data_IF_650128046490
#
_entry.id   IF_650128046490
#
_cell.length_a   1.000
_cell.length_b   1.000
_cell.length_c   1.000
_cell.angle_alpha   90.00
_cell.angle_beta   90.00
_cell.angle_gamma   90.00
#
_symmetry.space_group_name_H-M   'P 1'
#
loop_
_entity.id
_entity.type
_entity.pdbx_description
1 polymer ?
#
# COMPACT_ATOMS: atom_id res chain seq x y z
N UNK A 1 12.97 11.56 -23.78
CA UNK A 1 11.59 10.94 -24.27
C UNK A 1 11.45 10.07 -23.40
N UNK A 2 11.01 10.20 -21.89
CA UNK A 2 10.66 9.55 -20.71
C UNK A 2 10.25 7.94 -21.39
N UNK A 3 11.38 6.81 -20.56
CA UNK A 3 10.80 5.74 -20.60
C UNK A 3 9.32 5.40 -20.28
N UNK A 4 9.06 5.91 -18.88
CA UNK A 4 7.54 5.74 -18.21
C UNK A 4 6.15 6.83 -18.69
N UNK A 5 6.74 8.11 -19.05
CA UNK A 5 5.33 9.10 -19.65
C UNK A 5 5.93 9.41 -21.29
N UNK A 6 5.09 9.18 -22.21
CA UNK A 6 5.67 9.61 -23.41
C UNK A 6 5.35 10.85 -23.21
N UNK A 7 5.87 12.25 -24.13
CA UNK A 7 6.11 13.31 -23.78
C UNK A 7 4.74 13.79 -24.38
N UNK A 8 4.17 13.01 -25.36
CA UNK A 8 2.89 13.33 -25.67
C UNK A 8 1.51 12.91 -24.76
N UNK A 9 1.59 12.44 -23.79
CA UNK A 9 0.73 11.92 -22.52
C UNK A 9 1.40 13.00 -21.44
N UNK A 10 2.44 13.94 -20.88
CA UNK A 10 2.41 15.42 -20.92
C UNK A 10 1.33 16.05 -20.56
N UNK A 11 0.66 16.17 -21.82
CA UNK A 11 -0.02 17.65 -21.54
C UNK A 11 -1.44 17.39 -21.19
N UNK A 12 -1.99 16.22 -20.99
CA UNK A 12 -2.93 15.59 -19.86
C UNK A 12 -2.72 15.83 -18.88
N UNK A 13 -1.80 16.29 -17.79
CA UNK A 13 -1.55 16.79 -16.72
C UNK A 13 -2.06 17.94 -16.93
N UNK A 14 -2.63 18.83 -17.27
CA UNK A 14 -3.43 19.88 -17.26
C UNK A 14 -5.15 19.42 -17.24
N UNK A 15 -5.27 18.66 -17.28
CA UNK A 15 -6.87 17.99 -17.60
C UNK A 15 -6.92 17.71 -16.24
N UNK A 16 -6.17 16.86 -15.43
CA UNK A 16 -6.19 16.51 -14.25
C UNK A 16 -7.12 17.52 -13.27
N UNK A 17 -7.88 16.61 -12.32
CA UNK A 17 -8.92 17.95 -11.53
C UNK A 17 -8.76 16.33 -10.44
N UNK A 18 -8.60 16.58 -9.25
CA UNK A 18 -9.10 16.23 -7.92
C UNK A 18 -10.45 15.51 -8.00
N UNK A 19 -10.38 14.19 -7.32
CA UNK A 19 -11.99 13.78 -7.52
C UNK A 19 -12.52 12.72 -6.37
N UNK A 20 -12.77 13.08 -5.20
CA UNK A 20 -12.72 11.83 -3.81
C UNK A 20 -14.04 12.24 -3.41
N UNK A 21 -14.57 10.56 -3.17
CA UNK A 21 -15.89 10.38 -2.23
C UNK A 21 -15.58 9.23 -0.58
N UNK A 22 -15.22 10.72 0.17
CA UNK A 22 -15.20 9.41 1.50
C UNK A 22 -16.53 9.91 2.20
N UNK A 23 -16.78 8.22 2.59
CA UNK A 23 -17.69 8.14 2.78
C UNK A 23 -17.79 7.75 4.66
N UNK A 24 -16.68 7.75 5.03
CA UNK A 24 -16.17 7.21 6.31
C UNK A 24 -16.86 8.06 7.56
N UNK A 25 -18.11 7.64 8.50
CA UNK A 25 -18.26 8.22 9.62
C UNK A 25 -17.57 9.06 10.30
N UNK A 26 -16.51 8.07 10.59
CA UNK A 26 -15.34 8.17 11.28
C UNK A 26 -14.37 9.88 10.85
N UNK A 27 -14.00 9.77 9.73
CA UNK A 27 -13.22 10.81 9.09
C UNK A 27 -14.38 12.10 9.13
N UNK A 28 -15.79 11.96 8.50
CA UNK A 28 -16.82 12.63 8.54
C UNK A 28 -17.00 13.90 9.59
N UNK A 29 -17.16 13.04 11.02
CA UNK A 29 -17.32 13.79 11.79
C UNK A 29 -16.55 13.71 13.48
N UNK A 30 -15.07 13.12 13.36
CA UNK A 30 -14.31 13.19 14.48
C UNK A 30 -13.06 13.59 13.58
N UNK A 31 -12.15 13.22 12.77
CA UNK A 31 -10.94 13.33 12.53
C UNK A 31 -10.73 14.74 11.14
N UNK A 32 -11.94 14.85 10.19
CA UNK A 32 -11.78 16.13 9.32
C UNK A 32 -12.02 17.05 10.26
N UNK A 33 -12.55 17.87 10.95
CA UNK A 33 -12.63 18.72 12.39
C UNK A 33 -10.99 18.82 12.83
N UNK A 34 -10.51 17.99 13.31
CA UNK A 34 -9.33 17.50 13.56
C UNK A 34 -8.09 18.00 12.66
N UNK A 35 -8.07 17.26 11.66
CA UNK A 35 -7.13 17.51 10.90
C UNK A 35 -7.34 18.86 10.14
N UNK A 36 -8.11 19.36 9.78
CA UNK A 36 -8.87 20.90 9.24
C UNK A 36 -7.48 21.72 10.60
N UNK A 37 -7.96 21.64 11.89
CA UNK A 37 -7.33 22.13 12.55
C UNK A 37 -5.51 22.17 12.72
N UNK A 38 -4.97 20.84 12.26
CA UNK A 38 -3.58 20.37 12.56
C UNK A 38 -3.35 20.95 11.09
N UNK A 39 -4.07 20.82 9.87
CA UNK A 39 -3.38 21.30 8.72
C UNK A 39 -2.60 22.85 9.23
N UNK A 40 -3.56 23.69 10.07
CA UNK A 40 -2.81 24.79 10.43
C UNK A 40 -1.18 25.50 10.60
N UNK A 41 -0.87 24.09 11.64
CA UNK A 41 0.31 24.17 12.25
C UNK A 41 1.50 24.13 10.91
N UNK A 42 0.96 23.60 9.87
CA UNK A 42 2.16 23.65 8.83
C UNK A 42 2.37 25.01 8.15
N UNK A 43 3.96 25.33 7.96
CA UNK A 43 4.07 26.77 7.41
C UNK A 43 3.84 26.47 5.89
N UNK A 44 3.30 28.34 5.81
CA UNK A 44 2.42 28.55 4.34
C UNK A 44 3.98 28.40 3.23
N UNK A 45 5.10 28.12 3.46
CA UNK A 45 6.07 28.17 2.47
C UNK A 45 6.51 26.30 2.19
N UNK A 46 6.01 25.96 2.94
CA UNK A 46 6.22 24.20 3.08
C UNK A 46 5.06 23.37 1.95
N UNK A 47 5.78 22.53 1.23
CA UNK A 47 5.13 21.93 -0.15
C UNK A 47 4.76 20.98 0.38
N UNK A 48 3.13 20.56 0.04
CA UNK A 48 2.54 19.48 0.35
C UNK A 48 3.19 18.16 0.27
N UNK A 49 3.84 18.12 -0.21
CA UNK A 49 4.33 17.19 -0.78
C UNK A 49 5.65 16.24 0.45
N UNK A 50 6.44 17.60 0.41
CA UNK A 50 7.56 17.23 2.21
C UNK A 50 6.21 17.08 3.71
N UNK A 51 5.23 17.56 3.01
CA UNK A 51 4.08 17.16 4.47
C UNK A 51 4.20 15.50 4.03
N UNK A 52 3.47 15.19 3.64
CA UNK A 52 3.83 13.91 2.78
C UNK A 52 5.12 12.76 3.84
N UNK A 53 6.39 13.56 3.13
CA UNK A 53 7.62 13.02 3.06
C UNK A 53 7.49 13.17 4.82
N UNK A 54 7.35 14.22 5.56
CA UNK A 54 7.37 14.07 6.78
C UNK A 54 6.99 12.78 7.64
N UNK A 55 5.56 12.69 7.32
CA UNK A 55 4.60 11.54 7.82
C UNK A 55 5.27 10.29 7.48
N UNK A 56 5.55 10.02 6.35
CA UNK A 56 6.45 8.92 5.96
C UNK A 56 7.69 8.45 7.05
N UNK A 57 8.43 9.72 7.28
CA UNK A 57 9.62 9.59 8.24
C UNK A 57 9.14 9.11 9.37
N UNK A 58 7.57 9.18 9.62
CA UNK A 58 7.64 7.99 10.90
C UNK A 58 7.45 6.70 11.20
N UNK A 59 6.75 6.21 9.55
CA UNK A 59 6.78 4.83 9.74
C UNK A 59 8.07 4.32 9.52
N UNK A 60 9.53 5.36 9.21
CA UNK A 60 10.42 4.74 8.98
C UNK A 60 11.11 4.46 10.19
N UNK A 61 10.40 5.19 11.81
CA UNK A 61 11.28 5.57 12.38
C UNK A 61 10.73 4.20 13.18
N UNK A 62 9.34 3.72 13.06
CA UNK A 62 8.77 2.41 13.50
C UNK A 62 9.05 1.40 13.02
N UNK A 63 9.79 1.15 11.91
CA UNK A 63 9.91 0.23 10.93
C UNK A 63 12.07 -0.44 11.89
N UNK A 64 12.69 1.02 11.68
CA UNK A 64 13.64 0.82 12.19
C UNK A 64 13.83 0.05 14.07
N UNK A 65 12.76 1.04 14.56
CA UNK A 65 12.67 0.77 15.96
C UNK A 65 12.56 -0.97 16.24
N UNK A 66 11.41 -1.30 15.26
CA UNK A 66 10.99 -2.96 14.95
C UNK A 66 12.06 -3.79 14.88
N UNK A 67 12.96 -3.65 14.30
CA UNK A 67 13.99 -4.14 13.24
C UNK A 67 15.16 -4.06 14.07
N UNK A 68 15.10 -3.02 15.50
CA UNK A 68 16.45 -3.33 16.20
C UNK A 68 16.00 -3.80 17.59
N UNK A 69 14.47 -4.27 18.13
CA UNK A 69 14.42 -4.38 19.25
C UNK A 69 13.97 -6.72 18.55
N UNK A 70 13.20 -6.01 17.44
CA UNK A 70 12.39 -7.62 17.35
C UNK A 70 13.09 -7.66 15.59
N UNK A 71 14.08 -8.04 15.42
CA UNK A 71 14.27 -8.28 14.02
C UNK A 71 13.58 -9.55 13.42
N UNK A 72 13.66 -10.30 14.06
CA UNK A 72 12.61 -12.08 13.84
C UNK A 72 11.09 -11.74 13.51
N UNK A 73 10.70 -10.55 14.17
CA UNK A 73 9.33 -10.29 14.24
C UNK A 73 8.33 -11.15 15.37
N UNK A 74 9.04 -11.64 16.37
CA UNK A 74 8.70 -13.34 17.73
C UNK A 74 8.66 -12.29 18.89
N UNK A 75 9.41 -11.78 19.31
CA UNK A 75 10.04 -11.39 20.64
C UNK A 75 9.37 -10.06 20.82
N UNK A 76 8.74 -10.53 22.33
CA UNK A 76 8.52 -9.43 23.05
C UNK A 76 9.76 -7.68 23.13
N UNK A 77 9.06 -6.92 22.43
CA UNK A 77 9.44 -5.65 22.46
C UNK A 77 9.21 -4.75 23.93
N UNK A 78 10.24 -3.82 24.52
CA UNK A 78 10.07 -3.16 25.46
C UNK A 78 8.83 -2.26 25.10
N UNK A 79 7.78 -1.77 26.23
CA UNK A 79 6.57 -1.55 25.68
C UNK A 79 6.77 -0.31 25.24
N UNK A 80 7.65 0.75 25.43
CA UNK A 80 7.79 2.04 24.86
C UNK A 80 7.39 2.29 23.24
N UNK A 81 8.29 0.83 22.80
CA UNK A 81 7.84 0.33 21.38
C UNK A 81 7.04 0.65 20.76
N UNK A 82 5.88 0.22 21.35
CA UNK A 82 4.88 -0.14 21.18
C UNK A 82 3.84 1.20 21.13
N UNK A 83 3.56 1.87 22.24
CA UNK A 83 3.26 3.86 22.41
C UNK A 83 4.19 4.19 21.36
N UNK A 84 5.32 4.30 20.30
CA UNK A 84 5.97 4.37 19.60
C UNK A 84 5.53 4.45 17.95
N UNK A 85 4.97 2.81 17.93
CA UNK A 85 4.41 2.40 16.71
C UNK A 85 2.89 3.08 16.49
N UNK A 86 2.19 2.86 17.31
CA UNK A 86 0.89 3.90 18.08
C UNK A 86 0.94 5.09 17.31
N UNK A 87 1.77 6.17 17.78
CA UNK A 87 2.01 7.52 17.44
C UNK A 87 2.56 7.60 16.47
N UNK A 88 3.66 7.06 15.69
CA UNK A 88 4.47 7.07 14.11
C UNK A 88 3.06 6.61 13.34
N UNK A 89 2.39 5.86 13.30
CA UNK A 89 1.00 5.69 12.32
C UNK A 89 -0.12 6.73 12.58
N UNK A 90 -0.28 7.18 13.93
CA UNK A 90 -0.81 8.32 13.70
C UNK A 90 -0.79 9.06 13.59
N UNK A 91 0.15 9.65 13.49
CA UNK A 91 0.67 10.74 13.16
C UNK A 91 1.21 10.94 11.34
N UNK A 92 1.17 9.50 11.24
CA UNK A 92 1.49 9.66 9.48
C UNK A 92 0.00 9.45 8.64
N UNK A 93 -1.14 8.71 9.07
CA UNK A 93 -2.54 9.06 8.85
C UNK A 93 -2.42 10.24 9.06
N UNK A 94 -1.84 10.99 9.60
CA UNK A 94 -2.39 12.31 10.13
C UNK A 94 -2.10 13.53 8.71
N UNK A 95 -0.60 13.57 8.58
CA UNK A 95 0.22 14.18 8.34
C UNK A 95 -0.05 13.72 6.59
N UNK A 96 -0.67 12.50 5.82
CA UNK A 96 -1.24 12.22 4.93
C UNK A 96 -2.81 13.07 4.46
N UNK A 97 -3.72 13.04 5.51
CA UNK A 97 -4.49 13.11 5.52
C UNK A 97 -4.54 15.16 5.33
N UNK A 98 -3.82 15.82 5.69
CA UNK A 98 -3.60 17.15 5.93
C UNK A 98 -3.03 17.83 4.71
N UNK A 99 -1.68 16.99 3.80
CA UNK A 99 -1.59 17.42 2.77
C UNK A 99 -2.28 17.79 1.63
N UNK A 100 -3.35 17.58 1.52
CA UNK A 100 -4.58 17.67 -0.04
C UNK A 100 -5.09 19.20 1.00
N UNK A 101 -5.44 19.29 2.11
CA UNK A 101 -5.71 20.35 2.82
C UNK A 101 -4.91 21.24 2.77
N UNK A 102 -3.59 21.30 3.11
CA UNK A 102 -2.67 22.14 2.99
C UNK A 102 -2.47 22.59 1.20
N UNK A 103 -1.86 22.02 0.52
CA UNK A 103 -2.11 21.92 -1.43
C UNK A 103 -3.02 22.88 -1.14
N UNK A 104 -4.66 22.89 -0.67
CA UNK A 104 -5.64 23.64 -1.56
C UNK A 104 -5.44 24.73 -0.45
N UNK A 105 -4.96 25.14 0.59
CA UNK A 105 -4.69 26.34 1.47
C UNK A 105 -3.50 27.16 0.68
N UNK A 106 -2.29 26.60 -0.01
CA UNK A 106 -1.63 27.02 -0.21
C UNK A 106 -1.22 27.25 -2.15
N UNK A 107 -2.72 26.77 -2.66
CA UNK A 107 -2.89 26.58 -3.97
C UNK A 107 -1.78 25.88 -4.81
N UNK A 108 -1.77 24.74 -4.50
CA UNK A 108 -0.46 23.93 -4.39
C UNK A 108 -0.64 22.49 -4.85
N UNK A 109 -2.51 22.02 -5.07
CA UNK A 109 -3.39 21.33 -5.50
C UNK A 109 -2.28 20.67 -7.37
N UNK A 110 -2.22 19.57 -7.09
CA UNK A 110 -1.91 18.80 -8.61
C UNK A 110 -1.78 17.88 -8.90
N UNK A 111 -1.52 16.96 -10.14
CA UNK A 111 -0.86 15.97 -10.31
C UNK A 111 0.60 15.19 -9.49
N UNK A 112 1.55 15.58 -9.61
CA UNK A 112 2.22 15.55 -8.84
C UNK A 112 2.51 15.40 -7.45
N UNK A 113 1.28 16.08 -6.98
CA UNK A 113 0.96 15.72 -5.21
C UNK A 113 0.67 14.15 -5.19
N UNK A 114 -1.03 14.38 -6.14
CA UNK A 114 -1.67 12.74 -5.86
C UNK A 114 -0.54 11.67 -5.91
N UNK A 115 0.49 12.15 -7.02
CA UNK A 115 1.53 10.44 -7.16
C UNK A 115 2.41 10.63 -6.54
N UNK A 116 2.72 11.70 -6.33
CA UNK A 116 3.60 11.76 -4.48
C UNK A 116 2.98 10.75 -3.63
N UNK A 117 1.95 11.41 -3.60
CA UNK A 117 1.17 10.71 -2.00
C UNK A 117 0.73 9.40 -2.35
N UNK A 118 0.20 8.53 -3.59
CA UNK A 118 -0.28 7.50 -3.48
C UNK A 118 1.00 6.42 -3.74
N UNK A 119 2.36 7.34 -4.38
CA UNK A 119 3.39 6.14 -4.42
C UNK A 119 3.98 6.29 -2.29
N UNK A 120 3.94 6.79 -1.57
CA UNK A 120 4.52 6.74 -0.34
C UNK A 120 3.49 5.90 0.15
N UNK A 121 2.18 6.16 0.03
CA UNK A 121 1.36 4.84 0.76
C UNK A 121 1.13 3.90 0.35
N UNK A 122 1.71 3.39 -0.63
CA UNK A 122 2.28 1.77 -1.46
C UNK A 122 3.40 1.89 -0.85
N UNK A 123 4.59 1.83 -0.16
CA UNK A 123 5.44 1.68 0.49
C UNK A 123 4.96 1.64 1.76
N UNK A 124 4.18 2.58 2.63
CA UNK A 124 3.55 2.43 3.73
C UNK A 124 2.59 1.16 3.81
N UNK A 125 2.08 0.86 3.25
CA UNK A 125 1.31 -0.36 3.16
C UNK A 125 2.26 -1.68 3.54
N UNK A 126 3.52 -2.00 2.66
CA UNK A 126 4.36 -2.98 3.06
C UNK A 126 5.12 -2.99 4.59
N UNK A 127 5.36 -1.33 5.09
CA UNK A 127 6.40 -0.68 6.23
C UNK A 127 5.38 -0.74 7.17
N UNK A 128 4.60 -0.78 7.39
CA UNK A 128 3.13 -0.97 8.62
C UNK A 128 2.88 -1.95 8.88
N UNK A 129 3.32 -3.29 7.83
CA UNK A 129 3.31 -4.51 8.28
C UNK A 129 3.56 -5.24 9.26
N UNK A 130 5.66 -4.47 9.37
CA UNK A 130 6.68 -5.48 9.85
C UNK A 130 6.94 -4.57 11.26
N UNK A 131 5.99 -3.54 12.07
CA UNK A 131 5.57 -2.97 13.78
C UNK A 131 4.41 -3.93 13.86
N UNK A 132 3.54 -4.14 12.98
CA UNK A 132 2.38 -5.19 13.11
C UNK A 132 2.39 -6.58 13.56
N UNK A 133 3.09 -7.19 12.90
CA UNK A 133 4.02 -8.76 12.64
C UNK A 133 4.61 -8.91 14.00
N UNK A 134 5.44 -7.98 14.19
CA UNK A 134 6.11 -7.38 15.54
C UNK A 134 5.48 -8.07 16.72
N UNK A 135 4.21 -6.84 16.77
CA UNK A 135 3.38 -6.51 17.83
C UNK A 135 2.79 -7.61 18.51
N UNK A 136 2.61 -9.11 17.04
CA UNK A 136 1.88 -9.89 16.91
C UNK A 136 2.49 -11.39 17.54
N UNK A 137 3.63 -11.36 17.76
CA UNK A 137 4.74 -11.94 17.52
C UNK A 137 4.77 -13.21 16.37
N UNK A 138 4.19 -12.48 15.21
CA UNK A 138 3.97 -13.67 14.53
C UNK A 138 4.98 -13.97 13.56
N UNK A 139 6.57 -13.60 13.34
CA UNK A 139 7.20 -14.66 12.96
C UNK A 139 7.47 -13.89 11.39
N UNK A 140 7.87 -14.44 10.56
CA UNK A 140 8.27 -14.55 9.60
C UNK A 140 8.01 -15.65 8.59
N UNK A 141 5.97 -15.82 8.92
CA UNK A 141 5.82 -17.21 8.38
C UNK A 141 4.79 -16.83 7.27
N UNK A 142 3.89 -17.79 6.65
CA UNK A 142 3.27 -17.70 5.79
C UNK A 142 2.23 -16.80 6.11
N UNK A 143 1.58 -16.65 7.21
CA UNK A 143 0.30 -15.69 7.60
C UNK A 143 1.01 -14.10 7.55
N UNK A 144 2.46 -13.72 7.73
CA UNK A 144 2.62 -12.73 6.91
C UNK A 144 2.66 -12.20 5.88
N UNK A 145 2.83 -13.43 4.69
CA UNK A 145 3.12 -12.81 3.24
C UNK A 145 1.04 -13.11 3.03
N UNK A 146 0.71 -13.81 3.67
CA UNK A 146 -0.90 -13.75 3.71
C UNK A 146 -1.89 -12.22 3.69
N UNK A 147 -1.23 -12.06 4.77
CA UNK A 147 -1.58 -10.15 5.42
C UNK A 147 -0.71 -9.21 4.55
N UNK A 148 0.44 -9.52 4.26
CA UNK A 148 1.05 -8.29 2.96
C UNK A 148 -0.08 -8.59 1.61
N UNK A 149 -0.43 -9.81 1.18
CA UNK A 149 -1.02 -9.95 0.42
C UNK A 149 -2.70 -8.99 0.35
N UNK A 150 -3.10 -9.27 1.60
CA UNK A 150 -4.31 -8.77 1.58
C UNK A 150 -4.39 -7.34 1.93
N UNK A 151 -3.26 -6.80 2.65
CA UNK A 151 -3.31 -5.41 2.52
C UNK A 151 -2.88 -4.85 0.88
N UNK A 152 -1.73 -4.94 0.23
CA UNK A 152 -1.66 -4.87 -1.49
C UNK A 152 -2.68 -4.75 -2.13
N UNK A 153 -3.05 -5.98 -1.63
CA UNK A 153 -4.16 -6.31 -2.75
C UNK A 153 -5.34 -5.46 -2.45
N UNK A 154 -5.95 -4.80 -1.33
CA UNK A 154 -6.92 -3.64 -0.88
C UNK A 154 -6.78 -2.28 -1.45
N UNK A 155 -5.26 -2.10 -1.66
CA UNK A 155 -4.80 -0.42 -1.82
C UNK A 155 -4.65 -0.46 -3.42
N UNK A 156 -4.17 -2.23 -4.14
CA UNK A 156 -4.31 -2.06 -5.72
C UNK A 156 -5.63 -1.97 -6.16
N UNK A 157 -6.89 -2.74 -5.92
CA UNK A 157 -7.78 -2.30 -5.86
C UNK A 157 -8.92 -1.04 -5.94
N UNK A 158 -7.89 -0.08 -4.58
CA UNK A 158 -8.77 1.16 -4.79
C UNK A 158 -8.04 1.55 -5.93
N UNK A 159 -6.60 1.48 -5.80
CA UNK A 159 -6.24 2.40 -7.07
C UNK A 159 -6.65 2.04 -8.48
N UNK A 160 -7.07 0.41 -8.78
CA UNK A 160 -7.54 0.12 -10.05
C UNK A 160 -8.96 0.76 -10.32
N UNK A 161 -9.68 0.66 -9.34
CA UNK A 161 -11.76 1.76 -9.57
C UNK A 161 -11.24 2.86 -9.92
N UNK A 162 -9.45 3.66 -8.78
CA UNK A 162 -9.45 5.24 -9.50
C UNK A 162 -9.28 5.16 -10.56
N UNK A 163 -8.38 4.48 -11.35
CA UNK A 163 -7.75 4.37 -12.86
C UNK A 163 -9.18 4.36 -13.75
N UNK A 164 -10.38 3.60 -13.26
CA UNK A 164 -11.36 3.30 -14.34
C UNK A 164 -12.58 4.44 -13.97
N UNK A 165 -12.74 5.08 -12.72
CA UNK A 165 -13.91 5.44 -12.36
C UNK A 165 -13.25 7.14 -12.19
N UNK A 166 -12.00 7.51 -12.15
CA UNK A 166 -11.61 8.78 -12.39
C UNK A 166 -11.71 9.58 -10.78
N UNK A 167 -11.47 8.60 -10.18
CA UNK A 167 -12.78 9.11 -8.83
C UNK A 167 -12.14 7.89 -7.55
N UNK A 168 -11.43 8.52 -6.36
CA UNK A 168 -11.15 7.42 -5.45
C UNK A 168 -12.19 7.53 -4.24
N UNK A 169 -12.57 6.17 -3.81
CA UNK A 169 -13.70 5.87 -2.99
C UNK A 169 -13.17 5.26 -2.27
N UNK A 170 -13.38 6.09 -0.58
CA UNK A 170 -13.52 5.62 0.66
C UNK A 170 -14.04 4.79 1.23
N UNK A 171 -14.37 4.14 1.44
CA UNK A 171 -15.55 3.11 2.23
C UNK A 171 -16.42 3.51 3.37
N UNK A 172 -17.68 2.91 3.70
CA UNK A 172 -18.61 3.86 4.60
C UNK A 172 -18.25 3.04 5.86
N UNK A 173 -17.86 1.35 5.96
CA UNK A 173 -17.51 1.17 6.89
C UNK A 173 -16.07 -0.07 6.46
N UNK A 174 -14.88 0.59 7.18
CA UNK A 174 -13.32 -0.08 7.05
C UNK A 174 -12.87 0.57 5.89
N UNK A 175 -12.74 1.54 6.04
CA UNK A 175 -12.05 2.60 5.12
C UNK A 175 -10.57 2.24 5.90
N UNK A 176 -9.71 3.02 5.22
CA UNK A 176 -7.99 2.44 5.53
C UNK A 176 -8.12 3.08 6.92
N UNK A 177 -8.71 4.18 7.03
CA UNK A 177 -8.82 5.38 8.55
C UNK A 177 -9.38 4.14 9.59
N UNK A 178 -10.21 3.63 9.89
CA UNK A 178 -10.80 3.16 10.83
C UNK A 178 -9.60 1.84 10.96
N UNK A 179 -9.71 1.42 10.05
CA UNK A 179 -8.03 0.11 10.18
C UNK A 179 -7.17 0.70 10.71
N UNK A 180 -6.89 1.64 10.29
CA UNK A 180 -5.50 2.02 10.84
C UNK A 180 -5.56 2.62 12.43
N UNK A 181 -6.61 3.22 12.75
CA UNK A 181 -7.31 3.81 14.28
C UNK A 181 -7.20 2.69 14.92
N UNK A 182 -8.01 1.21 14.62
CA UNK A 182 -8.04 -0.07 15.29
C UNK A 182 -6.63 0.19 15.41
N UNK A 183 -5.78 0.22 14.76
CA UNK A 183 -4.15 -0.69 14.78
C UNK A 183 -3.29 0.34 15.96
N UNK A 184 -3.36 1.73 15.88
CA UNK A 184 -3.06 2.30 16.74
C UNK A 184 -3.51 2.23 18.19
N UNK A 185 -4.80 1.41 18.36
CA UNK A 185 -5.77 1.19 19.22
C UNK A 185 -5.04 0.10 20.20
N UNK A 186 -4.66 -0.81 19.27
CA UNK A 186 -4.26 -2.13 19.36
C UNK A 186 -2.61 -1.86 20.31
N UNK A 187 -2.03 -1.19 19.08
CA UNK A 187 -0.06 -0.73 19.75
C UNK A 187 -0.73 -0.31 21.31
N UNK A 188 -1.24 0.83 21.53
CA UNK A 188 -1.27 1.46 22.70
C UNK A 188 -1.74 0.18 24.07
N UNK A 189 -2.95 -0.54 23.19
CA UNK A 189 -3.07 -1.85 24.50
C UNK A 189 -2.03 -2.65 24.43
N UNK A 190 -0.78 -3.18 23.33
CA UNK A 190 0.24 -3.84 23.40
C UNK A 190 0.83 -2.81 24.69
N UNK A 191 0.75 -1.97 24.73
CA UNK A 191 1.75 -1.05 25.32
C UNK A 191 1.33 -0.81 27.21
N UNK A 192 0.07 -0.70 27.01
CA UNK A 192 -0.70 -0.72 28.40
C UNK A 192 -0.63 -2.59 28.93
N UNK A 193 -0.82 -2.94 28.16
CA UNK A 193 -1.17 -5.05 29.18
C UNK A 193 -0.20 -5.49 28.90
N UNK A 194 0.60 -5.53 27.64
CA UNK A 194 1.57 -6.23 27.16
C UNK A 194 0.96 -6.82 26.68
N UNK A 195 1.79 -7.70 25.02
CA UNK A 195 1.74 -8.50 24.18
C UNK A 195 0.80 -9.53 24.33
N UNK A 196 1.01 -10.85 25.30
CA UNK A 196 0.50 -11.77 25.16
C UNK A 196 -1.40 -11.98 25.76
N UNK A 197 -1.51 -10.24 26.34
CA UNK A 197 -2.97 -10.28 27.04
C UNK A 197 -3.44 -9.72 25.96
N UNK A 198 -2.73 -9.22 25.02
CA UNK A 198 -3.94 -8.63 23.99
C UNK A 198 -4.22 -9.62 22.68
N UNK A 199 -2.88 -10.15 22.03
CA UNK A 199 -2.93 -11.06 20.68
C UNK A 199 -3.00 -12.02 21.16
N UNK A 200 -2.84 -13.02 22.12
CA UNK A 200 -2.99 -14.61 22.56
C UNK A 200 -4.20 -14.58 23.67
N UNK A 201 -5.33 -13.55 23.75
CA UNK A 201 -6.52 -14.21 24.60
C UNK A 201 -6.53 -14.68 23.62
N UNK A 202 -7.52 -16.28 24.68
CA UNK A 202 -8.41 -17.05 24.40
C UNK A 202 -9.68 -16.83 23.87
N UNK A 203 -10.63 -16.73 23.22
CA UNK A 203 -11.98 -16.36 22.72
C UNK A 203 -13.09 -16.96 23.33
N UNK A 204 -12.68 -18.37 22.28
CA UNK A 204 -13.50 -20.02 21.86
C UNK A 204 -13.08 -20.62 21.57
N UNK A 205 -13.37 -22.12 21.74
CA UNK A 205 -13.08 -23.48 20.56
C UNK A 205 -13.79 -23.53 19.93
N UNK A 206 -13.46 -24.11 18.24
CA UNK A 206 -13.92 -24.31 17.60
C UNK A 206 -13.77 -26.35 17.08
N UNK A 207 -14.94 -26.87 17.13
CA UNK A 207 -14.37 -28.12 16.79
C UNK A 207 -14.81 -28.63 15.36
N UNK A 208 -13.97 -28.40 14.33
CA UNK A 208 -14.56 -28.89 12.76
C UNK A 208 -13.54 -30.10 11.89
N UNK A 209 -14.35 -31.13 12.33
CA UNK A 209 -14.30 -32.52 11.38
C UNK A 209 -13.66 -33.20 12.17
N UNK A 210 -12.48 -32.90 13.12
CA UNK A 210 -11.17 -33.98 13.64
C UNK A 210 -11.21 -33.44 14.90
N UNK A 211 -11.46 -34.71 15.29
CA UNK A 211 -11.85 -34.23 17.34
C UNK A 211 -10.15 -33.53 18.28
N UNK A 212 -9.86 -32.25 17.28
CA UNK A 212 -9.26 -31.94 18.68
C UNK A 212 -9.74 -30.01 18.23
N UNK A 213 -10.27 -29.56 19.09
CA UNK A 213 -10.62 -28.30 19.36
C UNK A 213 -9.68 -27.23 19.12
N UNK A 214 -10.11 -26.39 17.62
CA UNK A 214 -9.25 -25.22 17.37
C UNK A 214 -9.27 -24.16 18.31
N UNK A 215 -8.24 -23.78 18.94
CA UNK A 215 -8.24 -22.26 19.73
C UNK A 215 -8.45 -21.27 19.32
N UNK A 216 -9.32 -20.74 18.98
CA UNK A 216 -9.50 -19.10 18.66
C UNK A 216 -9.31 -17.98 19.84
N UNK A 217 -7.98 -17.45 19.26
CA UNK A 217 -7.50 -16.07 19.88
C UNK A 217 -8.10 -14.71 19.23
N UNK A 218 -7.52 -13.90 20.23
CA UNK A 218 -7.81 -12.16 19.45
C UNK A 218 -7.09 -12.04 18.21
N UNK A 219 -5.54 -12.25 17.77
CA UNK A 219 -5.18 -12.45 16.69
C UNK A 219 -5.70 -13.65 15.70
N UNK A 220 -6.51 -14.31 15.37
CA UNK A 220 -7.30 -15.15 14.73
C UNK A 220 -8.31 -14.13 14.28
N UNK A 221 -9.37 -13.67 15.36
CA UNK A 221 -10.47 -13.08 15.16
C UNK A 221 -10.05 -11.34 14.04
N UNK A 222 -8.77 -10.82 15.15
CA UNK A 222 -8.35 -9.64 14.12
C UNK A 222 -8.55 -9.97 12.62
N UNK A 223 -7.82 -10.74 11.88
CA UNK A 223 -7.15 -11.83 10.77
C UNK A 223 -8.17 -11.93 10.53
N UNK A 224 -9.63 -12.95 10.79
CA UNK A 224 -10.97 -12.80 10.43
C UNK A 224 -11.52 -11.26 9.82
N UNK A 225 -11.45 -10.37 10.42
CA UNK A 225 -12.44 -9.04 10.54
C UNK A 225 -11.49 -8.67 9.20
N UNK A 226 -10.14 -8.35 9.25
CA UNK A 226 -9.37 -8.09 8.11
C UNK A 226 -9.91 -8.24 6.57
N UNK A 227 -10.11 -10.22 6.90
CA UNK A 227 -10.32 -10.79 5.51
C UNK A 227 -12.08 -10.37 5.09
N UNK A 228 -12.68 -10.31 5.69
CA UNK A 228 -14.31 -9.39 5.98
C UNK A 228 -13.93 -8.36 5.10
N UNK A 229 -13.59 -7.18 5.62
CA UNK A 229 -13.50 -5.98 4.98
C UNK A 229 -12.79 -6.23 4.11
N UNK A 230 -12.18 -6.58 3.33
CA UNK A 230 -10.83 -7.28 1.95
C UNK A 230 -12.22 -7.69 1.16
N UNK A 231 -13.12 -8.32 1.56
CA UNK A 231 -13.96 -9.44 0.68
C UNK A 231 -15.15 -7.82 0.23
N UNK A 232 -15.50 -6.99 1.42
CA UNK A 232 -16.34 -6.40 1.07
C UNK A 232 -15.74 -5.16 0.31
N UNK A 233 -14.59 -4.68 0.06
CA UNK A 233 -13.96 -3.38 -0.33
C UNK A 233 -13.93 -4.60 -2.07
N UNK A 234 -13.48 -5.44 -1.88
CA UNK A 234 -13.27 -6.19 -3.75
C UNK A 234 -15.04 -6.03 -3.57
N UNK A 235 -16.30 -6.34 -3.24
CA UNK A 235 -17.57 -6.10 -4.19
C UNK A 235 -17.92 -4.68 -4.27
N UNK A 236 -17.70 -3.89 -3.31
CA UNK A 236 -17.65 -2.36 -3.29
C UNK A 236 -17.16 -1.65 -4.63
N UNK A 237 -15.70 -1.83 -4.72
CA UNK A 237 -15.11 -1.40 -6.09
C UNK A 237 -15.50 -2.06 -7.33
N UNK A 238 -15.86 -3.16 -7.53
CA UNK A 238 -16.56 -3.80 -8.48
C UNK A 238 -17.13 -3.06 -8.66
N UNK A 239 -18.43 -2.95 -8.30
CA UNK A 239 -19.89 -2.13 -8.34
C UNK A 239 -19.32 -0.98 -8.29
N UNK A 240 -18.64 -0.29 -8.15
CA UNK A 240 -18.31 0.91 -8.56
C UNK A 240 -18.30 1.04 -10.01
N UNK A 241 -16.97 0.16 -10.23
CA UNK A 241 -16.36 0.26 -12.21
C UNK A 241 -17.47 -0.06 -12.85
N UNK A 242 -18.47 -1.04 -12.39
CA UNK A 242 -19.62 -1.52 -13.35
C UNK A 242 -20.31 -0.56 -13.46
N UNK A 243 -20.68 -0.11 -12.56
CA UNK A 243 -22.06 1.32 -12.21
C UNK A 243 -20.64 1.94 -13.17
N UNK A 244 -19.86 2.91 -12.92
CA UNK A 244 -19.48 3.85 -13.88
C UNK A 244 -19.50 3.55 -15.51
N UNK A 245 -19.20 2.35 -15.99
CA UNK A 245 -19.45 1.87 -17.58
C UNK A 245 -20.73 1.86 -17.88
N UNK A 246 -21.56 1.42 -17.19
CA UNK A 246 -23.04 1.69 -17.40
C UNK A 246 -23.26 2.68 -17.39
N UNK A 247 -22.93 4.10 -16.55
CA UNK A 247 -23.70 5.23 -16.49
C UNK A 247 -23.24 5.81 -17.99
N UNK A 248 -21.99 5.98 -18.67
CA UNK A 248 -20.91 6.41 -19.34
C UNK A 248 -21.05 6.13 -20.46
N UNK A 249 -21.39 5.06 -20.54
CA UNK A 249 -21.44 4.56 -21.88
C UNK A 249 -22.70 4.56 -22.55
N UNK A 250 -23.12 4.99 -23.80
CA UNK A 250 -24.70 4.82 -24.19
C UNK A 250 -25.26 3.87 -24.19
N UNK A 251 -26.52 3.94 -23.69
CA UNK A 251 -27.20 2.41 -23.54
C UNK A 251 -27.29 1.50 -24.46
N UNK A 252 -27.99 2.31 -25.72
CA UNK A 252 -27.65 1.75 -27.11
C UNK A 252 -26.81 0.81 -27.22
N UNK A 253 -25.62 0.52 -26.59
CA UNK A 253 -24.40 -0.55 -27.07
C UNK A 253 -24.10 -1.09 -26.13
N UNK A 254 -24.78 -1.58 -25.52
CA UNK A 254 -24.40 -2.80 -24.84
C UNK A 254 -23.56 -3.44 -24.94
N UNK A 255 -23.42 -3.77 -25.89
CA UNK A 255 -21.69 -4.71 -25.95
C UNK A 255 -20.72 -4.12 -25.75
N UNK A 256 -20.94 -2.68 -26.10
CA UNK A 256 -19.36 -1.99 -25.57
C UNK A 256 -19.42 -1.64 -24.30
N UNK A 257 -20.08 -1.64 -23.62
CA UNK A 257 -20.46 -1.69 -22.51
C UNK A 257 -19.53 -2.95 -21.43
N UNK A 258 -20.46 -3.74 -21.85
CA UNK A 258 -19.45 -5.22 -21.15
C UNK A 258 -18.19 -5.54 -22.03
N UNK A 259 -17.84 -5.13 -23.28
CA UNK A 259 -16.25 -5.23 -23.85
C UNK A 259 -15.54 -3.93 -22.45
N UNK A 260 -15.87 -2.74 -22.02
CA UNK A 260 -15.37 -1.61 -21.28
C UNK A 260 -15.08 -2.15 -19.84
N UNK A 261 -16.35 -3.58 -19.38
CA UNK A 261 -16.28 -3.62 -18.07
C UNK A 261 -15.16 -5.15 -18.32
N UNK A 262 -15.57 -5.95 -19.43
CA UNK A 262 -14.08 -7.23 -19.12
C UNK A 262 -13.03 -6.50 -19.36
N UNK A 263 -12.70 -5.22 -20.32
CA UNK A 263 -10.92 -4.96 -20.13
C UNK A 263 -11.12 -4.09 -18.84
N UNK A 264 -11.65 -3.89 -18.18
CA UNK A 264 -11.10 -3.34 -16.72
C UNK A 264 -11.19 -4.26 -16.09
N UNK A 265 -11.61 -5.40 -15.59
CA UNK A 265 -11.23 -6.48 -14.99
C UNK A 265 -9.90 -7.24 -15.58
N UNK A 266 -9.79 -7.01 -16.36
CA UNK A 266 -7.96 -7.57 -17.28
C UNK A 266 -6.77 -6.91 -16.14
N UNK A 267 -7.44 -5.53 -16.08
CA UNK A 267 -6.47 -4.80 -15.06
C UNK A 267 -6.18 -5.78 -14.03
N UNK A 268 -7.49 -6.62 -13.09
CA UNK A 268 -6.93 -7.42 -11.89
C UNK A 268 -5.82 -8.34 -12.04
N UNK A 269 -5.70 -9.05 -13.51
CA UNK A 269 -4.74 -9.97 -13.40
C UNK A 269 -3.24 -9.70 -13.49
N UNK A 270 -2.85 -8.41 -13.40
CA UNK A 270 -1.26 -8.29 -13.03
C UNK A 270 -1.09 -8.92 -11.60
N UNK A 271 -2.05 -8.41 -10.67
CA UNK A 271 -2.11 -8.49 -9.70
C UNK A 271 -1.81 -10.09 -8.78
N UNK A 272 -2.93 -10.74 -9.77
CA UNK A 272 -2.82 -12.20 -9.34
C UNK A 272 -1.68 -13.36 -10.30
N UNK A 273 -1.27 -12.75 -11.09
CA UNK A 273 -0.31 -13.46 -11.56
C UNK A 273 0.45 -13.31 -11.42
N UNK A 274 1.39 -12.01 -10.55
CA UNK A 274 2.67 -11.98 -10.00
C UNK A 274 2.41 -12.92 -8.29
N UNK A 275 1.24 -13.02 -7.81
CA UNK A 275 0.88 -13.26 -6.38
C UNK A 275 1.35 -15.13 -6.82
N UNK A 276 0.87 -15.77 -7.80
CA UNK A 276 0.72 -17.38 -8.08
C UNK A 276 1.88 -17.94 -7.87
N UNK A 277 3.36 -16.92 -8.46
CA UNK A 277 4.94 -17.67 -8.33
C UNK A 277 5.62 -16.97 -7.01
N UNK A 278 4.80 -16.26 -5.97
CA UNK A 278 5.27 -15.87 -4.44
C UNK A 278 4.41 -17.00 -3.86
N UNK A 279 3.40 -17.32 -4.06
CA UNK A 279 3.23 -18.30 -3.43
C UNK A 279 3.47 -20.48 -3.35
N UNK A 280 3.53 -19.94 -4.79
CA UNK A 280 4.44 -21.30 -5.29
C UNK A 280 6.14 -21.51 -4.75
N UNK A 281 6.61 -20.21 -4.44
CA UNK A 281 8.10 -20.10 -3.98
C UNK A 281 8.20 -20.38 -2.92
N UNK A 282 7.05 -19.88 -1.67
CA UNK A 282 7.43 -19.97 -1.04
C UNK A 282 6.72 -21.18 0.24
N UNK A 283 5.49 -21.58 -1.21
CA UNK A 283 5.73 -23.41 -0.39
C UNK A 283 6.54 -24.34 -1.07
N UNK A 284 7.63 -24.21 -1.91
CA UNK A 284 8.88 -24.92 -2.19
C UNK A 284 9.94 -24.65 -1.08
N UNK A 285 9.95 -23.73 -0.61
CA UNK A 285 10.76 -22.96 0.03
C UNK A 285 10.85 -21.55 1.17
N UNK A 286 9.85 -22.04 2.38
CA UNK A 286 9.55 -21.06 3.38
C UNK A 286 11.13 -20.06 3.46
N UNK A 287 12.21 -20.91 3.50
CA UNK A 287 13.38 -19.59 4.03
C UNK A 287 13.28 -18.31 2.99
N UNK A 288 12.84 -18.23 2.14
CA UNK A 288 12.22 -17.05 1.44
C UNK A 288 11.74 -16.10 2.02
N UNK A 289 10.56 -16.67 2.98
CA UNK A 289 9.99 -15.53 3.94
C UNK A 289 11.14 -15.14 4.89
N UNK A 290 11.60 -13.90 4.31
CA UNK A 290 12.43 -13.32 4.91
C UNK A 290 12.40 -11.71 4.84
N UNK A 291 13.24 -10.75 5.98
CA UNK A 291 12.97 -9.58 5.30
C UNK A 291 12.78 -9.01 4.11
N UNK A 292 13.99 -8.91 3.16
CA UNK A 292 14.34 -8.94 1.94
C UNK A 292 13.15 -9.32 0.77
N UNK A 293 12.85 -10.33 0.86
CA UNK A 293 12.11 -10.86 -0.15
C UNK A 293 10.60 -10.03 0.16
N UNK A 294 9.93 -9.73 1.74
CA UNK A 294 8.67 -8.59 1.97
C UNK A 294 9.15 -7.51 1.34
N UNK A 295 9.91 -6.93 1.80
CA UNK A 295 10.04 -5.66 0.98
C UNK A 295 10.62 -5.62 -0.61
N UNK A 296 10.93 -6.85 -1.12
CA UNK A 296 11.12 -6.60 -2.62
C UNK A 296 9.52 -7.33 -3.02
N UNK A 297 8.46 -8.11 -1.89
CA UNK A 297 6.85 -7.85 -3.09
C UNK A 297 6.69 -6.59 -3.16
N UNK A 298 7.11 -5.70 -1.26
CA UNK A 298 6.57 -4.04 -1.46
C UNK A 298 6.92 -3.25 -2.43
N UNK A 299 8.25 -2.97 -2.50
CA UNK A 299 8.74 -2.01 -3.70
C UNK A 299 8.21 -2.61 -5.49
N UNK A 300 8.08 -4.37 -5.36
CA UNK A 300 7.81 -5.00 -6.99
C UNK A 300 5.79 -3.76 -6.78
N UNK A 301 4.88 -4.23 -5.91
CA UNK A 301 3.73 -3.41 -5.75
C UNK A 301 4.31 -2.02 -5.93
N UNK A 302 4.60 -1.38 -5.11
CA UNK A 302 4.58 0.38 -5.03
C UNK A 302 4.70 0.57 -6.64
N UNK A 303 5.84 0.42 -7.09
CA UNK A 303 6.12 0.23 -8.40
C UNK A 303 4.85 0.21 -9.38
N UNK A 304 4.22 -0.69 -9.70
CA UNK A 304 3.06 -1.20 -10.03
C UNK A 304 2.23 0.17 -9.88
N UNK A 305 1.65 -0.05 -8.41
CA UNK A 305 0.55 1.31 -8.19
C UNK A 305 1.13 2.65 -8.83
N UNK A 306 2.43 2.90 -8.52
CA UNK A 306 2.75 4.36 -9.18
C UNK A 306 2.37 4.66 -10.78
N UNK A 307 2.55 3.05 -11.78
CA UNK A 307 3.13 3.05 -12.82
C UNK A 307 1.26 2.83 -13.39
N UNK A 308 0.17 2.51 -12.41
CA UNK A 308 -1.40 2.59 -12.56
C UNK A 308 -1.81 4.29 -12.56
N UNK A 309 -1.28 4.97 -11.37
CA UNK A 309 -1.53 5.99 -10.90
C UNK A 309 -0.88 7.02 -11.56
N UNK A 310 -0.06 6.73 -13.04
CA UNK A 310 1.26 7.65 -13.54
C UNK A 310 -0.17 7.66 -15.18
N UNK A 311 -0.58 6.42 -14.97
CA UNK A 311 -1.53 6.17 -16.07
C UNK A 311 -2.87 6.73 -16.28
N UNK A 312 -3.19 7.24 -15.04
CA UNK A 312 -4.81 7.65 -14.62
C UNK A 312 -4.13 9.20 -15.17
N UNK A 313 -3.30 9.85 -14.54
CA UNK A 313 -2.46 11.10 -14.09
C UNK A 313 -2.42 11.72 -15.94
N UNK A 314 -1.77 10.71 -16.50
CA UNK A 314 -1.78 11.24 -18.50
C UNK A 314 -2.49 10.63 -19.42
N UNK A 315 -3.56 9.66 -18.71
CA UNK A 315 -4.54 9.15 -19.69
C UNK A 315 -3.87 8.54 -20.69
N UNK A 316 -3.11 7.47 -19.87
CA UNK A 316 -2.36 6.50 -20.59
C UNK A 316 -3.33 5.09 -20.60
N UNK A 317 -2.86 3.85 -21.11
CA UNK A 317 -3.23 2.92 -20.84
C UNK A 317 -2.61 1.92 -19.80
N UNK A 318 -3.77 1.46 -19.30
CA UNK A 318 -3.32 0.81 -18.30
C UNK A 318 -1.90 -0.48 -17.92
N UNK A 319 -1.33 -0.14 -17.43
CA UNK A 319 -0.09 -1.06 -17.27
C UNK A 319 -0.07 -2.52 -16.98
N UNK A 320 -0.30 -3.32 -18.02
CA UNK A 320 -1.03 -4.43 -17.37
C UNK A 320 0.78 -5.30 -17.64
N UNK A 321 1.89 -4.69 -17.72
CA UNK A 321 3.03 -5.44 -17.40
C UNK A 321 4.14 -4.58 -16.96
N UNK A 322 4.06 -4.77 -15.85
CA UNK A 322 5.30 -4.40 -15.30
C UNK A 322 6.62 -5.05 -15.02
N UNK A 323 7.83 -4.51 -15.70
CA UNK A 323 8.89 -5.77 -15.30
C UNK A 323 9.68 -6.99 -14.11
N UNK A 324 9.52 -5.16 -12.85
CA UNK A 324 9.61 -5.79 -11.21
C UNK A 324 8.57 -7.23 -11.31
N UNK A 325 7.54 -7.75 -11.45
CA UNK A 325 6.58 -8.36 -11.16
C UNK A 325 6.76 -10.14 -11.54
N UNK A 326 8.00 -10.37 -13.08
CA UNK A 326 8.70 -11.31 -13.15
C UNK A 326 10.26 -11.61 -12.16
N UNK A 327 10.18 -10.81 -11.16
CA UNK A 327 11.18 -11.41 -9.80
C UNK A 327 11.07 -12.90 -9.19
N UNK A 328 9.74 -13.16 -9.05
CA UNK A 328 9.78 -14.32 -8.02
C UNK A 328 9.34 -15.24 -9.67
N UNK A 329 9.10 -15.49 -10.92
CA UNK A 329 9.70 -16.82 -11.74
C UNK A 329 11.28 -17.10 -11.77
N UNK A 330 11.54 -15.47 -11.83
CA UNK A 330 13.06 -15.49 -12.20
C UNK A 330 13.89 -16.27 -10.65
N UNK A 331 13.17 -15.98 -9.84
CA UNK A 331 14.03 -16.45 -8.07
C UNK A 331 13.54 -18.17 -8.68
N UNK A 332 12.55 -18.48 -8.86
CA UNK A 332 12.12 -20.22 -9.02
C UNK A 332 13.08 -20.57 -9.49
N UNK A 333 12.81 -20.29 -10.99
CA UNK A 333 14.13 -20.50 -11.88
C UNK A 333 15.16 -20.39 -11.45
N UNK A 334 16.25 -19.21 -11.01
CA UNK A 334 17.24 -19.86 -10.25
C UNK A 334 17.72 -20.94 -8.98
N UNK A 335 16.44 -20.46 -8.41
CA UNK A 335 17.03 -21.51 -7.59
C UNK A 335 16.50 -23.04 -7.60
N UNK A 336 15.47 -23.29 -8.54
CA UNK A 336 15.47 -25.18 -9.30
C UNK A 336 16.95 -25.36 -9.57
N UNK A 337 17.83 -24.28 -10.53
CA UNK A 337 18.84 -24.46 -11.01
C UNK A 337 19.87 -24.68 -10.00
N UNK A 338 20.11 -23.48 -9.45
CA UNK A 338 21.08 -23.75 -8.30
C UNK A 338 20.91 -24.97 -7.68
N UNK A 339 20.20 -25.17 -7.03
CA UNK A 339 19.71 -26.30 -5.75
C UNK A 339 19.75 -27.36 -6.87
N UNK A 340 18.49 -27.88 -7.53
CA UNK A 340 18.64 -29.40 -8.01
C UNK A 340 19.56 -29.27 -9.12
N UNK A 341 20.20 -28.27 -9.89
CA UNK A 341 20.88 -28.85 -11.13
C UNK A 341 22.45 -28.96 -10.52
N UNK A 342 23.01 -28.06 -9.79
CA UNK A 342 24.31 -27.35 -9.50
C UNK A 342 24.16 -27.89 -8.28
N UNK A 343 23.41 -28.60 -6.94
CA UNK A 343 23.49 -28.75 -5.70
C UNK A 343 23.97 -27.77 -4.80
N UNK A 344 23.84 -26.27 -4.80
CA UNK A 344 24.21 -25.60 -3.82
C UNK A 344 23.29 -25.72 -2.78
N UNK A 345 23.89 -25.35 -1.81
CA UNK A 345 22.85 -25.34 -0.58
C UNK A 345 21.51 -24.30 -0.59
N UNK A 346 20.10 -24.83 -0.35
CA UNK A 346 19.38 -23.91 -0.44
C UNK A 346 19.34 -22.36 0.67
N UNK A 347 19.90 -22.84 1.50
CA UNK A 347 19.87 -21.42 2.85
C UNK A 347 20.34 -20.35 1.97
N UNK A 348 21.45 -20.75 1.63
CA UNK A 348 22.59 -19.23 0.81
C UNK A 348 21.76 -19.24 -0.28
N UNK A 349 21.23 -20.38 -1.41
CA UNK A 349 20.73 -19.43 -2.74
C UNK A 349 19.42 -18.59 -2.31
N UNK A 350 18.17 -19.55 -1.32
CA UNK A 350 17.29 -18.37 -0.86
C UNK A 350 17.42 -16.95 -0.48
N UNK A 351 18.30 -17.06 0.11
CA UNK A 351 19.33 -15.57 1.00
C UNK A 351 19.78 -14.87 0.08
N UNK A 352 20.49 -15.12 -0.81
CA UNK A 352 21.05 -14.22 -1.83
C UNK A 352 20.04 -13.87 -3.27
N UNK A 353 18.93 -15.18 -3.35
CA UNK A 353 17.59 -14.75 -4.56
C UNK A 353 17.16 -13.23 -3.32
N UNK A 354 16.43 -13.27 -2.79
CA UNK A 354 16.17 -12.98 -1.78
C UNK A 354 16.46 -11.22 -1.70
N UNK A 355 17.89 -11.22 -1.34
CA UNK A 355 18.90 -10.02 -1.40
C UNK A 355 18.44 -9.40 -3.09
N UNK A 356 19.04 -10.36 -3.85
CA UNK A 356 19.10 -9.58 -5.59
C UNK A 356 17.53 -9.36 -5.73
N UNK A 357 16.78 -9.92 -5.50
CA UNK A 357 15.19 -9.42 -5.63
C UNK A 357 14.57 -8.49 -5.17
N UNK A 358 15.57 -8.11 -3.78
CA UNK A 358 15.13 -7.12 -3.28
C UNK A 358 16.18 -5.26 -3.58
N UNK A 359 16.93 -5.76 -3.90
CA UNK A 359 17.94 -5.13 -4.16
C UNK A 359 17.34 -4.10 -5.73
N UNK A 360 17.31 -5.56 -6.47
CA UNK A 360 16.57 -5.12 -8.00
C UNK A 360 15.12 -4.46 -8.37
N UNK A 361 14.54 -4.44 -7.56
CA UNK A 361 12.91 -4.08 -7.01
C UNK A 361 12.97 -2.61 -6.52
N UNK A 362 13.88 -2.38 -5.24
CA UNK A 362 14.12 -1.03 -5.06
C UNK A 362 14.83 -0.18 -6.25
N UNK A 363 15.73 -0.74 -7.10
CA UNK A 363 16.41 -0.20 -8.26
C UNK A 363 15.58 0.32 -9.22
N UNK A 364 14.73 -0.69 -9.51
CA UNK A 364 13.79 -0.29 -10.45
C UNK A 364 12.93 0.89 -10.13
N UNK A 365 12.24 0.71 -8.79
CA UNK A 365 11.29 1.83 -8.13
C UNK A 365 12.17 3.24 -7.76
N UNK A 366 13.02 3.04 -7.42
CA UNK A 366 14.02 4.50 -7.64
C UNK A 366 14.05 5.16 -8.82
N UNK A 367 14.24 4.40 -9.83
CA UNK A 367 14.81 4.42 -11.57
C UNK A 367 13.23 5.57 -11.85
N UNK A 368 11.86 4.61 -11.36
CA UNK A 368 10.86 4.93 -12.14
C UNK A 368 10.19 6.50 -11.88
N UNK A 369 10.56 6.37 -9.85
CA UNK A 369 10.21 7.55 -9.29
C UNK A 369 11.11 8.60 -9.60
N UNK A 370 12.35 8.68 -9.87
CA UNK A 370 13.39 9.77 -10.08
C UNK A 370 13.12 10.34 -11.64
N UNK A 371 12.62 9.35 -12.89
CA UNK A 371 12.31 9.95 -14.26
C UNK A 371 10.66 10.50 -14.02
N UNK A 372 9.89 10.46 -13.01
CA UNK A 372 8.52 10.93 -13.46
C UNK A 372 8.32 12.12 -12.54
N UNK A 373 8.88 11.88 -11.16
CA UNK A 373 9.72 13.47 -10.52
C UNK A 373 9.92 14.18 -11.51
N UNK A 374 10.94 14.11 -12.02
CA UNK A 374 12.07 15.11 -13.01
C UNK A 374 11.55 15.40 -14.40
N UNK A 375 10.68 14.22 -15.11
CA UNK A 375 9.17 14.91 -16.07
C UNK A 375 8.38 16.08 -15.47
N UNK A 376 7.30 15.37 -14.61
CA UNK A 376 6.39 16.26 -13.92
C UNK A 376 6.95 17.50 -13.45
N UNK A 377 8.35 17.82 -12.77
CA UNK A 377 8.35 18.85 -12.16
C UNK A 377 8.81 20.29 -13.33
N UNK A 378 9.93 19.12 -14.27
CA UNK A 378 9.88 19.95 -15.57
C UNK A 378 8.67 20.14 -16.51
N UNK A 379 7.79 19.76 -16.51
CA UNK A 379 6.82 20.22 -17.32
C UNK A 379 5.97 21.13 -17.04
N UNK A 380 5.48 20.85 -15.65
CA UNK A 380 4.59 21.22 -14.85
C UNK A 380 5.33 23.15 -14.22
N UNK A 381 6.72 23.55 -14.43
CA UNK A 381 7.27 24.51 -14.21
C UNK A 381 7.52 24.15 -12.37
N UNK A 382 7.33 23.17 -11.63
CA UNK A 382 7.35 23.02 -10.13
C UNK A 382 8.27 22.48 -9.62
N UNK A 383 8.96 23.00 -8.20
CA UNK A 383 9.59 21.42 -7.19
C UNK A 383 8.85 20.69 -6.68
N UNK A 384 9.84 19.27 -6.65
CA UNK A 384 8.81 18.56 -5.91
C UNK A 384 8.86 18.37 -4.30
N UNK A 385 9.55 19.54 -3.73
CA UNK A 385 9.63 19.45 -2.16
C UNK A 385 9.59 20.22 -1.48
N UNK A 386 9.23 21.54 -2.32
CA UNK A 386 9.49 23.19 -2.43
C UNK A 386 8.60 23.97 -3.25
N UNK A 387 8.01 25.16 -2.97
CA UNK A 387 7.09 25.94 -3.91
C UNK A 387 8.21 26.69 -3.86
N UNK A 388 7.59 26.43 -5.56
CA UNK A 388 8.45 27.49 -6.66
C UNK A 388 7.46 28.91 -7.05
N UNK A 389 6.50 28.79 -6.86
CA UNK A 389 5.83 29.68 -6.83
C UNK A 389 4.63 30.72 -6.00
N UNK A 390 4.98 30.58 -4.84
CA UNK A 390 4.06 31.28 -3.80
C UNK A 390 3.04 31.73 -3.86
N UNK A 391 1.80 31.28 -3.82
CA UNK A 391 0.74 32.21 -3.60
C UNK A 391 0.51 33.41 -2.58
N UNK A 392 0.25 34.93 -2.77
CA UNK A 392 -0.03 35.45 -1.70
C UNK A 392 -1.21 35.20 -1.48
N UNK A 393 -1.26 34.75 0.14
CA UNK A 393 -2.51 34.83 0.62
C UNK A 393 -2.63 36.45 1.11
N UNK A 394 -4.06 36.34 0.90
CA UNK A 394 -4.57 37.69 0.89
C UNK A 394 -5.26 37.47 2.21
#
# INVERSE_FOLDING_TARGET
>A
MGFFVPQSSLVNLKNYKYSSEDRSIVTKYILKPFWTKFALIFPTWMAPNLVTLLGFCFILINVATTLYYDPSLTQESPRWTYFSYALGLFLYQTFDACDGMHARRTGQSGPLGELFDHCVDSLNTTLSILPFCSAMGMGYTHILIFAQFSCLCNFYLSTWEEFHTHKLFLSEFSGPVEGILGLVGFFILTGIFGQDAIWNVHLFDITLFVNKPFNVTTSHALIYLIVIGIIFNIISARRNVIEYYEKNTPSENRTAIEKNINNAFKGLLPFILFYIPVFFLISIQPNFINLPFILSIGFTMAFVVGRIIVGHLTQQHYPMINPPMFLPVLQIATYLFMVNGLNYEQITVSTALSWFGFGLSVGMHAFFINEIIYEFTTYLDMYALSIKHPKKLS
#
